data_IF_686822713035
#
_entry.id   IF_686822713035
#
_cell.length_a   1.000
_cell.length_b   1.000
_cell.length_c   1.000
_cell.angle_alpha   90.00
_cell.angle_beta   90.00
_cell.angle_gamma   90.00
#
_symmetry.space_group_name_H-M   'P 1'
#
loop_
_entity.id
_entity.type
_entity.pdbx_description
1 polymer ?
#
# COMPACT_ATOMS: atom_id res chain seq x y z
N UNK A 1 -11.37 -10.46 -44.25
CA UNK A 1 -10.26 -10.58 -43.27
C UNK A 1 -10.29 -11.23 -42.09
N UNK A 2 -10.20 -12.71 -41.65
CA UNK A 2 -10.33 -13.42 -40.94
C UNK A 2 -9.76 -12.87 -39.71
N UNK A 3 -9.61 -12.27 -38.85
CA UNK A 3 -8.99 -12.03 -37.52
C UNK A 3 -8.61 -13.97 -36.61
N UNK A 4 -8.08 -14.20 -37.33
CA UNK A 4 -7.13 -15.42 -36.87
C UNK A 4 -6.83 -15.73 -35.36
N UNK A 5 -7.96 -15.69 -34.30
CA UNK A 5 -7.25 -16.07 -32.91
C UNK A 5 -6.42 -16.79 -32.78
N UNK A 6 -5.49 -16.76 -31.92
CA UNK A 6 -4.49 -17.47 -31.54
C UNK A 6 -4.53 -18.41 -30.74
N UNK A 7 -4.67 -19.52 -30.85
CA UNK A 7 -4.53 -20.92 -30.34
C UNK A 7 -4.19 -21.00 -28.70
N UNK A 8 -4.98 -21.63 -27.77
CA UNK A 8 -4.87 -21.59 -26.39
C UNK A 8 -3.23 -21.88 -25.84
N UNK A 9 -2.84 -22.52 -26.62
CA UNK A 9 -1.59 -23.49 -26.53
C UNK A 9 -0.27 -22.53 -26.54
N UNK A 10 -0.05 -21.26 -27.46
CA UNK A 10 0.44 -20.23 -27.73
C UNK A 10 0.74 -19.29 -26.64
N UNK A 11 -0.81 -18.86 -25.95
CA UNK A 11 -0.57 -17.95 -24.83
C UNK A 11 0.08 -18.95 -23.51
N UNK A 12 -0.54 -20.23 -23.52
CA UNK A 12 -0.03 -21.14 -21.85
C UNK A 12 1.83 -21.48 -22.28
N UNK A 13 2.13 -20.91 -23.46
CA UNK A 13 4.14 -21.47 -23.47
C UNK A 13 4.63 -19.94 -23.73
N UNK A 14 3.98 -19.00 -23.47
CA UNK A 14 4.47 -17.82 -23.30
C UNK A 14 4.19 -16.87 -21.54
N UNK A 15 3.34 -17.43 -21.04
CA UNK A 15 3.11 -17.41 -19.58
C UNK A 15 4.02 -17.92 -18.73
N UNK A 16 4.64 -19.26 -19.45
CA UNK A 16 5.20 -20.35 -18.85
C UNK A 16 7.26 -19.62 -18.70
N UNK A 17 6.70 -18.91 -19.55
CA UNK A 17 8.54 -18.47 -20.24
C UNK A 17 8.57 -16.83 -19.04
N UNK A 18 7.64 -16.13 -19.02
CA UNK A 18 7.58 -15.00 -18.22
C UNK A 18 7.93 -15.00 -16.38
N UNK A 19 7.29 -16.35 -16.06
CA UNK A 19 7.34 -16.48 -14.38
C UNK A 19 8.56 -16.98 -14.09
N UNK A 20 9.33 -17.43 -15.12
CA UNK A 20 11.22 -17.66 -14.77
C UNK A 20 12.25 -16.74 -14.29
N UNK A 21 11.86 -15.60 -13.75
CA UNK A 21 12.94 -14.66 -14.07
C UNK A 21 12.54 -13.61 -12.95
N UNK A 22 11.44 -12.97 -11.72
CA UNK A 22 11.74 -12.86 -10.84
C UNK A 22 11.60 -13.38 -9.47
N UNK A 23 12.00 -12.83 -8.16
CA UNK A 23 11.71 -13.48 -7.37
C UNK A 23 10.07 -13.82 -6.56
N UNK A 24 9.57 -15.20 -6.13
CA UNK A 24 8.34 -15.89 -5.69
C UNK A 24 7.84 -14.77 -4.88
N UNK A 25 8.87 -14.75 -3.99
CA UNK A 25 8.41 -13.95 -2.27
C UNK A 25 7.40 -12.69 -2.93
N UNK A 26 8.23 -11.72 -3.71
CA UNK A 26 7.01 -10.52 -3.58
C UNK A 26 5.87 -10.40 -4.31
N UNK A 27 5.89 -11.76 -4.94
CA UNK A 27 4.16 -11.86 -5.36
C UNK A 27 3.36 -12.35 -4.97
N UNK A 28 3.93 -13.49 -4.00
CA UNK A 28 3.13 -14.20 -2.93
C UNK A 28 2.55 -13.17 -2.10
N UNK A 29 3.19 -12.06 -1.71
CA UNK A 29 2.92 -11.30 -0.10
C UNK A 29 2.26 -10.24 -0.84
N UNK A 30 1.85 -9.69 -2.27
CA UNK A 30 1.21 -9.01 -2.40
C UNK A 30 -0.38 -9.63 -2.91
N UNK A 31 -0.27 -10.84 -3.59
CA UNK A 31 -1.17 -12.06 -3.45
C UNK A 31 -2.03 -12.06 -1.84
N UNK A 32 -1.26 -12.23 -0.62
CA UNK A 32 -2.08 -12.10 0.57
C UNK A 32 -2.53 -10.99 0.46
N UNK A 33 -2.24 -9.83 0.23
CA UNK A 33 -2.63 -8.34 1.45
C UNK A 33 -3.70 -8.00 0.23
N UNK A 34 -3.54 -8.87 -1.16
CA UNK A 34 -5.22 -8.66 -1.77
C UNK A 34 -6.64 -9.58 -1.52
N UNK A 35 -5.97 -10.53 -1.42
CA UNK A 35 -7.04 -11.86 -0.54
C UNK A 35 -7.55 -11.49 0.54
N UNK A 36 -6.64 -11.07 1.51
CA UNK A 36 -7.39 -10.02 3.07
C UNK A 36 -8.13 -8.77 2.88
N UNK A 37 -8.48 -8.22 1.97
CA UNK A 37 -9.42 -7.46 1.63
C UNK A 37 -10.68 -7.64 1.66
N UNK A 38 -11.07 -8.79 1.57
CA UNK A 38 -12.17 -9.72 0.71
C UNK A 38 -12.85 -9.73 1.87
N UNK A 39 -12.47 -10.43 3.11
CA UNK A 39 -13.41 -11.06 4.39
C UNK A 39 -14.05 -10.18 5.30
N UNK A 40 -14.40 -8.90 5.49
CA UNK A 40 -15.02 -8.38 6.34
C UNK A 40 -15.86 -7.29 5.59
N UNK A 41 -17.26 -8.09 5.06
CA UNK A 41 -18.64 -7.44 5.11
C UNK A 41 -19.26 -8.65 5.62
N UNK A 42 -19.91 -8.20 6.82
CA UNK A 42 -21.32 -8.55 7.51
C UNK A 42 -21.29 -8.29 8.68
N UNK A 43 -22.40 -6.98 8.84
CA UNK A 43 -23.80 -6.91 8.96
C UNK A 43 -23.90 -5.81 9.75
N UNK A 44 -25.36 -5.39 8.84
CA UNK A 44 -26.55 -4.20 8.95
C UNK A 44 -26.71 -2.87 8.56
N UNK A 45 -27.01 -2.31 7.68
CA UNK A 45 -28.06 -2.16 7.46
C UNK A 45 -27.96 -0.05 8.26
N UNK A 46 -28.38 1.08 7.81
CA UNK A 46 -29.10 1.68 7.63
C UNK A 46 -29.07 2.87 6.43
N UNK A 47 -29.03 3.20 5.70
CA UNK A 47 -29.06 4.17 5.15
C UNK A 47 -30.41 5.33 4.91
N UNK A 48 -30.14 6.63 5.39
CA UNK A 48 -30.52 7.88 5.19
C UNK A 48 -30.19 7.90 3.43
N UNK A 49 -31.33 8.33 2.44
CA UNK A 49 -31.30 8.85 1.12
C UNK A 49 -31.20 10.66 1.80
N UNK A 50 -30.26 10.99 0.86
CA UNK A 50 -29.86 12.34 0.50
C UNK A 50 -29.81 13.08 -1.04
N UNK A 51 -30.26 13.56 -1.35
CA UNK A 51 -30.81 14.27 -2.86
C UNK A 51 -29.51 14.72 -3.57
N UNK A 52 -29.12 14.26 -5.02
CA UNK A 52 -28.80 15.04 -5.92
C UNK A 52 -29.15 16.37 -5.86
N UNK A 53 -27.44 17.10 -6.24
CA UNK A 53 -27.77 18.19 -6.58
C UNK A 53 -26.15 18.21 -7.57
N UNK A 54 -26.71 18.79 -8.94
CA UNK A 54 -25.44 19.06 -10.04
C UNK A 54 -24.47 20.49 -9.59
N UNK A 55 -23.37 20.33 -9.84
CA UNK A 55 -22.24 20.58 -10.79
C UNK A 55 -21.92 22.26 -10.38
N UNK A 56 -20.57 22.53 -9.78
CA UNK A 56 -20.07 23.46 -10.89
C UNK A 56 -18.40 23.47 -10.43
N UNK A 57 -18.14 23.55 -11.58
CA UNK A 57 -16.59 23.28 -12.05
C UNK A 57 -15.97 24.69 -11.21
N UNK A 58 -14.42 24.55 -10.67
CA UNK A 58 -13.79 25.92 -11.19
C UNK A 58 -12.27 25.57 -11.68
N UNK A 59 -12.20 26.53 -12.64
CA UNK A 59 -10.97 26.76 -13.72
C UNK A 59 -9.83 26.19 -12.90
N UNK A 60 -8.83 25.35 -14.36
CA UNK A 60 -7.43 25.41 -14.25
C UNK A 60 -6.77 26.66 -13.92
N UNK A 61 -6.09 26.76 -12.93
CA UNK A 61 -4.74 27.75 -12.92
C UNK A 61 -3.27 27.04 -12.45
N UNK A 62 -2.26 27.37 -13.75
CA UNK A 62 -1.46 26.75 -13.87
C UNK A 62 -0.38 27.76 -12.60
N UNK A 63 -0.07 26.88 -11.73
CA UNK A 63 1.29 27.41 -10.85
C UNK A 63 2.53 26.80 -11.45
N UNK A 64 3.27 27.33 -11.51
CA UNK A 64 4.61 27.07 -11.97
C UNK A 64 5.38 26.86 -10.85
N UNK A 65 5.73 25.25 -10.55
CA UNK A 65 7.04 24.79 -9.59
C UNK A 65 8.49 25.57 -10.06
N UNK A 66 8.60 26.61 -9.65
CA UNK A 66 9.91 27.41 -9.28
C UNK A 66 10.45 26.84 -8.15
N UNK A 67 10.89 25.42 -7.36
CA UNK A 67 11.23 24.68 -6.39
C UNK A 67 12.75 25.32 -6.38
N UNK A 68 12.86 26.53 -5.85
CA UNK A 68 14.36 27.62 -5.10
C UNK A 68 14.73 26.43 -4.12
N UNK A 69 15.95 25.16 -4.20
CA UNK A 69 16.08 24.55 -3.04
C UNK A 69 16.91 25.91 -2.26
N UNK A 70 16.29 26.26 -0.94
CA UNK A 70 16.65 26.85 -0.01
C UNK A 70 16.90 25.95 0.98
N UNK A 71 18.22 26.10 0.80
CA UNK A 71 18.90 25.10 2.28
C UNK A 71 19.04 26.18 3.12
N UNK A 72 18.17 26.04 4.60
CA UNK A 72 18.03 26.34 5.68
C UNK A 72 17.65 24.71 6.67
N UNK A 73 19.06 24.93 7.21
CA UNK A 73 19.30 24.00 8.37
C UNK A 73 18.63 24.97 9.35
N UNK A 74 16.89 24.20 9.33
CA UNK A 74 15.94 24.48 10.26
C UNK A 74 16.42 23.07 10.65
N UNK A 75 16.34 22.80 12.76
CA UNK A 75 16.64 22.05 13.19
C UNK A 75 15.26 21.23 12.83
N UNK A 76 14.46 20.70 12.17
CA UNK A 76 13.49 19.54 11.57
C UNK A 76 13.19 19.31 13.38
N UNK A 77 11.89 19.76 13.44
CA UNK A 77 11.15 19.56 14.36
C UNK A 77 10.34 18.64 13.83
N UNK A 78 10.06 17.63 14.37
CA UNK A 78 9.66 16.26 14.03
C UNK A 78 8.51 16.35 13.90
N UNK A 79 7.78 16.90 13.26
CA UNK A 79 6.40 17.11 13.22
C UNK A 79 5.71 16.43 12.48
N UNK A 80 4.05 16.35 12.72
CA UNK A 80 3.41 15.53 11.90
C UNK A 80 3.27 13.85 12.54
N UNK A 81 2.67 12.85 12.19
CA UNK A 81 2.31 11.35 12.19
C UNK A 81 2.67 11.08 10.84
N UNK A 82 3.38 9.40 12.41
CA UNK A 82 3.96 8.86 10.92
C UNK A 82 3.08 7.61 10.73
N UNK A 83 3.56 6.79 9.50
CA UNK A 83 2.99 5.32 9.55
C UNK A 83 4.12 4.03 10.05
N UNK A 84 4.04 3.66 10.87
CA UNK A 84 5.23 2.51 11.67
C UNK A 84 4.46 0.96 11.32
N UNK A 85 5.11 0.09 11.13
CA UNK A 85 5.12 -1.13 11.26
C UNK A 85 5.25 -1.23 13.19
N UNK A 86 4.40 -1.43 13.83
CA UNK A 86 5.25 -1.45 15.44
C UNK A 86 5.76 -2.36 15.68
N UNK A 87 5.46 -3.48 15.34
CA UNK A 87 6.29 -4.63 15.72
C UNK A 87 7.77 -4.75 15.60
N UNK A 88 8.12 -4.10 13.94
CA UNK A 88 9.31 -3.83 13.46
C UNK A 88 10.28 -2.98 14.02
N UNK A 89 9.13 -1.88 14.05
CA UNK A 89 9.75 -0.85 14.85
C UNK A 89 10.25 -0.70 16.64
N UNK A 90 9.14 -1.34 17.41
CA UNK A 90 10.09 -1.69 18.80
C UNK A 90 10.28 -2.60 18.57
N UNK A 91 10.58 -3.40 18.24
CA UNK A 91 11.72 -4.54 18.34
C UNK A 91 13.09 -3.83 17.59
N UNK A 92 13.82 -3.28 16.93
CA UNK A 92 14.49 -2.08 16.58
C UNK A 92 15.00 -1.34 17.70
N UNK A 93 13.96 -0.36 17.99
CA UNK A 93 14.44 0.32 19.39
C UNK A 93 14.75 -0.60 20.61
N UNK A 94 14.26 -1.85 20.87
CA UNK A 94 14.81 -2.58 22.06
C UNK A 94 16.15 -3.31 21.25
N UNK A 95 16.48 -3.34 20.22
CA UNK A 95 17.74 -3.97 19.83
C UNK A 95 18.94 -2.81 19.83
N UNK A 96 18.38 -1.88 20.30
CA UNK A 96 19.70 -0.49 20.37
C UNK A 96 20.95 -1.01 21.34
N UNK A 97 21.93 -0.80 20.62
CA UNK A 97 23.23 -1.32 20.97
C UNK A 97 23.97 -0.53 22.36
N UNK A 98 23.98 -0.25 23.50
CA UNK A 98 24.82 0.26 24.73
C UNK A 98 25.83 -0.30 24.83
N UNK A 99 26.79 0.41 24.28
CA UNK A 99 28.98 -0.46 24.24
C UNK A 99 29.28 0.75 24.65
N UNK A 100 29.81 0.58 26.11
CA UNK A 100 30.50 1.75 27.10
C UNK A 100 30.87 0.94 28.24
N UNK A 101 32.36 1.97 29.14
CA UNK A 101 32.59 1.45 30.29
C UNK A 101 32.16 2.15 31.28
N UNK A 102 31.38 3.12 31.22
CA UNK A 102 29.82 3.74 31.70
C UNK A 102 28.72 2.73 31.45
N UNK A 103 28.39 1.76 32.32
CA UNK A 103 26.68 1.52 32.06
C UNK A 103 26.12 2.34 31.88
N UNK A 104 25.25 2.63 30.49
CA UNK A 104 24.02 2.63 29.97
C UNK A 104 23.08 1.75 30.82
N UNK A 105 23.01 1.59 32.08
CA UNK A 105 22.63 0.43 32.58
C UNK A 105 21.08 -0.08 31.97
N UNK A 106 21.22 -1.16 31.81
CA UNK A 106 19.91 -1.70 30.97
C UNK A 106 18.82 -1.89 31.98
N UNK A 107 17.77 -0.49 32.22
CA UNK A 107 16.38 -0.09 32.77
C UNK A 107 16.27 1.40 31.95
N UNK A 108 17.74 1.92 31.89
CA UNK A 108 17.09 3.28 31.59
C UNK A 108 17.33 3.79 30.08
N UNK A 109 17.57 2.92 28.81
CA UNK A 109 17.49 2.80 27.46
C UNK A 109 16.17 3.97 27.38
N UNK A 110 14.97 4.36 27.15
CA UNK A 110 14.25 4.93 26.84
C UNK A 110 14.01 6.34 27.38
N UNK A 111 14.69 6.80 28.52
CA UNK A 111 15.12 7.79 29.25
C UNK A 111 15.96 8.70 28.30
N UNK A 112 17.03 8.08 27.52
CA UNK A 112 18.75 8.87 27.42
C UNK A 112 18.28 8.84 25.85
N UNK A 113 17.63 8.17 25.23
CA UNK A 113 17.86 8.27 23.57
C UNK A 113 16.55 9.49 23.09
N UNK A 114 17.08 9.93 22.30
CA UNK A 114 16.22 10.90 21.17
C UNK A 114 16.88 10.61 20.04
N UNK A 115 15.61 11.30 18.99
CA UNK A 115 15.47 11.10 17.94
C UNK A 115 16.65 12.59 17.14
N UNK A 116 17.31 12.29 16.62
CA UNK A 116 18.60 13.51 16.26
C UNK A 116 17.95 13.50 14.90
N UNK A 117 17.66 13.06 13.74
CA UNK A 117 16.94 13.06 12.56
C UNK A 117 16.35 12.44 11.99
N UNK A 118 15.79 12.56 11.35
CA UNK A 118 14.86 12.02 10.01
C UNK A 118 15.45 11.64 8.60
N UNK A 119 15.11 11.14 7.93
CA UNK A 119 15.15 11.14 6.78
C UNK A 119 13.82 10.18 6.03
N UNK A 120 13.06 11.05 4.95
CA UNK A 120 12.02 10.51 4.82
C UNK A 120 12.25 9.63 3.17
N UNK A 121 11.26 8.57 3.05
CA UNK A 121 11.20 8.03 1.77
C UNK A 121 9.95 7.71 1.43
N UNK A 122 8.97 8.61 1.14
CA UNK A 122 7.93 8.75 1.07
C UNK A 122 7.00 8.90 2.57
N UNK A 123 6.33 7.44 2.67
CA UNK A 123 5.66 7.32 3.75
C UNK A 123 6.44 6.39 4.86
N UNK A 124 7.90 5.98 4.45
CA UNK A 124 8.69 5.70 4.89
C UNK A 124 9.48 6.01 5.87
N UNK A 125 9.72 6.05 6.99
CA UNK A 125 10.69 7.32 7.29
C UNK A 125 11.85 6.29 8.36
N UNK A 126 12.96 6.79 8.16
CA UNK A 126 14.45 6.11 8.78
C UNK A 126 14.92 7.57 9.83
N UNK A 127 14.43 6.89 11.14
CA UNK A 127 14.96 8.54 12.04
C UNK A 127 16.66 7.27 12.68
N UNK A 128 17.76 8.52 12.82
CA UNK A 128 18.29 8.45 13.54
C UNK A 128 18.39 9.14 15.08
N UNK A 129 18.64 7.66 16.26
CA UNK A 129 18.43 7.80 17.37
C UNK A 129 19.66 7.86 17.53
N UNK A 130 19.97 8.85 19.01
CA UNK A 130 21.46 9.24 19.27
C UNK A 130 20.86 9.01 20.92
N UNK A 131 22.11 8.14 22.03
CA UNK A 131 21.63 8.03 23.24
C UNK A 131 22.56 9.18 23.86
N UNK A 132 21.86 10.10 24.69
CA UNK A 132 22.80 11.54 25.57
C UNK A 132 23.77 11.06 26.12
N UNK A 133 23.84 9.89 26.83
CA UNK A 133 25.21 9.10 27.76
C UNK A 133 26.32 8.44 26.95
N UNK A 134 25.80 7.55 26.08
CA UNK A 134 26.96 6.93 25.28
C UNK A 134 27.22 7.22 23.86
N UNK A 135 26.76 8.22 23.44
CA UNK A 135 26.54 9.31 22.27
C UNK A 135 26.56 8.32 21.15
N UNK A 136 26.16 6.85 21.17
CA UNK A 136 25.89 6.34 20.07
C UNK A 136 24.79 6.09 19.42
N UNK A 137 24.96 6.42 18.56
CA UNK A 137 24.06 6.18 17.73
C UNK A 137 23.55 5.51 16.49
N UNK A 138 22.07 5.11 16.23
CA UNK A 138 21.36 4.13 15.64
C UNK A 138 20.57 4.55 15.12
N UNK A 139 19.94 3.75 13.86
CA UNK A 139 19.26 4.07 12.30
C UNK A 139 17.92 3.30 12.79
N UNK A 140 16.70 3.25 12.54
CA UNK A 140 15.77 2.66 12.83
C UNK A 140 14.82 3.37 11.84
N UNK A 141 14.13 1.95 11.12
CA UNK A 141 13.18 2.33 10.13
C UNK A 141 11.74 2.02 10.54
N UNK A 142 11.08 3.11 9.99
CA UNK A 142 9.19 2.92 10.84
C UNK A 142 8.68 1.64 9.69
N UNK A 143 9.35 1.48 8.60
CA UNK A 143 8.83 0.12 8.05
C UNK A 143 9.96 -0.84 7.53
N UNK A 144 9.85 -2.06 7.30
CA UNK A 144 11.23 -3.06 6.36
C UNK A 144 10.12 -3.17 5.13
N UNK A 145 11.66 -3.82 4.13
CA UNK A 145 11.31 -4.28 2.78
C UNK A 145 11.41 -5.80 2.88
N UNK A 146 10.87 -6.69 3.93
CA UNK A 146 11.11 -8.01 3.96
C UNK A 146 10.49 -8.78 2.87
N UNK A 147 10.37 -8.42 1.76
CA UNK A 147 9.60 -8.55 0.67
C UNK A 147 7.82 -9.04 0.54
N UNK A 148 7.58 -8.20 2.01
CA UNK A 148 6.32 -7.82 1.55
C UNK A 148 5.90 -6.48 1.61
N UNK A 149 5.16 -6.04 0.74
CA UNK A 149 3.86 -4.98 0.31
C UNK A 149 4.33 -3.97 1.66
N UNK A 150 5.30 -3.17 1.19
CA UNK A 150 5.93 -1.70 2.08
C UNK A 150 4.60 -0.69 2.30
N UNK A 151 5.10 -0.07 3.17
CA UNK A 151 3.91 1.30 3.46
C UNK A 151 3.93 1.74 2.80
N UNK A 152 4.56 2.24 1.54
CA UNK A 152 4.29 3.26 0.36
C UNK A 152 3.68 2.52 -0.36
N UNK A 153 4.11 1.15 -0.89
CA UNK A 153 3.41 0.36 -1.52
C UNK A 153 1.92 0.34 -1.39
N UNK A 154 1.44 -0.31 -0.17
CA UNK A 154 0.67 -0.45 0.61
C UNK A 154 -0.54 0.45 0.43
N UNK A 155 0.19 1.82 1.00
CA UNK A 155 -0.66 3.37 0.77
C UNK A 155 -1.56 3.86 -0.84
N UNK A 156 -0.30 3.44 -1.77
CA UNK A 156 -0.79 3.64 -3.21
C UNK A 156 -1.70 2.79 -3.86
N UNK A 157 -1.35 0.97 -3.42
CA UNK A 157 -2.59 0.29 -4.22
C UNK A 157 -3.98 0.15 -3.29
N UNK A 158 -3.91 0.48 -1.96
CA UNK A 158 -4.87 1.13 -1.31
C UNK A 158 -5.86 2.16 -1.62
N UNK A 159 -5.29 3.26 -2.22
CA UNK A 159 -5.69 4.29 -3.42
C UNK A 159 -6.04 3.67 -4.42
N UNK A 160 -5.44 3.17 -4.85
CA UNK A 160 -5.71 2.79 -6.35
C UNK A 160 -7.05 1.90 -6.38
N UNK A 161 -7.41 0.96 -5.18
CA UNK A 161 -8.34 0.18 -4.97
C UNK A 161 -9.44 0.93 -4.92
N UNK A 162 -9.49 2.24 -4.31
CA UNK A 162 -10.64 2.64 -3.89
C UNK A 162 -11.23 3.54 -4.98
N UNK A 163 -10.01 3.45 -6.30
CA UNK A 163 -10.23 4.73 -7.17
C UNK A 163 -9.65 5.90 -6.84
N UNK A 164 -9.22 6.06 -6.44
CA UNK A 164 -8.47 7.37 -5.55
C UNK A 164 -7.01 7.51 -6.30
N UNK A 165 -6.49 8.56 -6.70
CA UNK A 165 -5.35 9.10 -7.76
C UNK A 165 -4.67 9.91 -6.51
N UNK A 166 -3.41 10.11 -6.98
CA UNK A 166 -1.91 10.55 -6.43
C UNK A 166 -2.90 12.21 -5.43
N UNK A 167 -2.93 12.87 -6.04
CA UNK A 167 -3.71 14.14 -5.38
C UNK A 167 -4.77 13.97 -4.39
N UNK A 168 -5.70 12.59 -4.68
CA UNK A 168 -6.70 12.69 -3.45
C UNK A 168 -5.97 11.74 -2.44
N UNK A 169 -5.24 11.28 -2.58
CA UNK A 169 -4.19 10.17 -1.82
C UNK A 169 -3.32 11.57 -0.58
N UNK A 170 -2.41 12.48 -1.11
CA UNK A 170 -2.02 13.41 -0.71
C UNK A 170 -2.70 14.78 0.07
N UNK A 171 -4.44 15.03 -0.25
CA UNK A 171 -5.48 15.45 0.63
C UNK A 171 -5.82 14.92 2.02
N UNK A 172 -5.76 13.55 1.71
CA UNK A 172 -6.24 12.82 2.47
C UNK A 172 -5.58 12.44 3.59
N UNK A 173 -4.10 12.13 3.17
CA UNK A 173 -2.63 12.33 4.32
C UNK A 173 -2.35 13.42 4.68
N UNK A 174 -2.43 14.32 4.28
CA UNK A 174 -2.34 15.91 4.59
C UNK A 174 -3.01 16.26 5.78
N UNK A 175 -4.66 15.96 5.58
CA UNK A 175 -5.81 16.21 6.53
C UNK A 175 -5.59 15.80 7.86
N UNK A 176 -5.02 14.29 8.16
CA UNK A 176 -4.62 13.91 9.02
C UNK A 176 -3.28 14.01 9.69
N UNK A 177 -2.29 14.70 9.05
CA UNK A 177 -0.86 15.68 9.50
C UNK A 177 0.13 14.18 9.16
N UNK A 178 -0.11 13.87 8.27
CA UNK A 178 0.92 13.22 7.89
C UNK A 178 1.60 13.69 6.57
N UNK A 179 2.81 13.23 6.13
CA UNK A 179 3.92 13.82 5.70
C UNK A 179 3.56 13.28 4.43
N UNK A 180 3.40 14.14 3.19
CA UNK A 180 2.90 13.73 1.91
C UNK A 180 4.12 12.40 1.28
N UNK A 181 3.84 12.04 0.43
CA UNK A 181 4.80 11.30 -0.82
C UNK A 181 5.07 12.18 -1.81
N UNK A 182 6.08 12.06 -2.71
CA UNK A 182 6.57 12.75 -3.90
C UNK A 182 5.91 12.32 -4.99
N UNK A 183 5.43 13.34 -5.86
CA UNK A 183 4.52 12.51 -6.96
C UNK A 183 5.62 11.44 -7.90
N UNK A 184 7.04 11.66 -8.33
CA UNK A 184 7.92 10.81 -8.90
C UNK A 184 8.04 9.33 -8.10
N UNK A 185 8.03 9.34 -6.92
CA UNK A 185 7.77 8.13 -5.77
C UNK A 185 6.62 7.65 -5.79
N UNK A 186 5.38 7.89 -5.80
CA UNK A 186 3.91 7.43 -6.07
C UNK A 186 4.32 6.90 -7.32
N UNK A 187 4.58 7.51 -8.31
CA UNK A 187 4.04 6.72 -9.80
C UNK A 187 5.13 5.88 -9.82
N UNK A 188 6.59 5.89 -9.59
CA UNK A 188 7.30 4.64 -10.05
C UNK A 188 6.66 3.35 -8.89
N UNK A 189 6.00 3.74 -7.27
CA UNK A 189 5.26 2.38 -7.17
C UNK A 189 4.07 2.10 -7.06
N UNK A 190 3.34 3.19 -8.31
CA UNK A 190 2.14 2.32 -8.66
C UNK A 190 2.94 1.62 -10.27
N UNK A 191 3.39 2.29 -10.78
CA UNK A 191 4.71 1.55 -11.97
C UNK A 191 4.47 -0.18 -11.58
N UNK A 192 5.52 -0.19 -10.56
CA UNK A 192 5.29 -1.85 -10.19
C UNK A 192 4.72 -2.33 -9.02
N UNK A 193 3.57 -1.81 -9.33
CA UNK A 193 1.94 -2.55 -8.57
C UNK A 193 1.34 -3.13 -10.21
N UNK A 194 0.91 -2.06 -11.33
CA UNK A 194 0.14 -2.18 -12.46
C UNK A 194 0.59 -3.58 -13.08
N UNK A 195 1.05 -4.29 -12.86
CA UNK A 195 1.71 -5.74 -14.13
C UNK A 195 0.64 -6.88 -12.63
N UNK A 196 1.11 -6.61 -11.47
CA UNK A 196 -0.12 -7.28 -10.71
C UNK A 196 -1.17 -6.74 -10.71
N UNK A 197 -1.54 -5.63 -10.11
CA UNK A 197 -3.26 -5.28 -10.32
C UNK A 197 -4.04 -5.50 -11.51
N UNK A 198 -2.97 -5.53 -12.80
CA UNK A 198 -3.60 -6.00 -13.97
C UNK A 198 -3.91 -7.65 -14.17
N UNK A 199 -3.25 -8.22 -13.87
CA UNK A 199 -3.13 -9.54 -13.41
C UNK A 199 -3.96 -10.40 -12.51
N UNK A 200 -4.26 -9.69 -11.64
CA UNK A 200 -5.54 -10.09 -10.89
C UNK A 200 -6.78 -9.33 -10.74
N UNK A 201 -7.15 -8.25 -11.68
CA UNK A 201 -7.98 -7.38 -12.46
C UNK A 201 -8.51 -8.79 -13.56
N UNK A 202 -7.62 -9.05 -14.35
CA UNK A 202 -8.12 -9.87 -15.48
C UNK A 202 -8.93 -11.06 -14.79
N UNK A 203 -8.02 -12.00 -13.41
CA UNK A 203 -8.73 -12.60 -12.89
C UNK A 203 -10.13 -13.15 -12.14
N UNK A 204 -9.80 -11.88 -11.59
CA UNK A 204 -11.42 -11.54 -10.66
C UNK A 204 -12.35 -11.46 -11.71
N UNK A 205 -12.43 -10.35 -13.11
CA UNK A 205 -12.89 -10.36 -14.31
C UNK A 205 -13.51 -11.96 -14.94
N UNK A 206 -12.50 -12.44 -14.80
CA UNK A 206 -12.78 -14.10 -15.41
C UNK A 206 -13.63 -14.83 -14.26
N UNK A 207 -12.92 -14.88 -13.32
CA UNK A 207 -13.77 -15.42 -11.99
C UNK A 207 -15.11 -15.32 -11.85
N UNK A 208 -15.75 -13.81 -11.87
CA UNK A 208 -17.04 -13.08 -11.88
C UNK A 208 -17.78 -13.88 -13.25
N UNK A 209 -17.11 -13.57 -14.40
CA UNK A 209 -17.70 -13.92 -15.54
C UNK A 209 -18.12 -15.18 -15.67
N UNK A 210 -17.76 -16.29 -14.97
CA UNK A 210 -17.47 -18.09 -14.57
C UNK A 210 -18.45 -17.81 -14.01
N UNK A 211 -18.80 -17.25 -12.91
CA UNK A 211 -19.93 -17.31 -11.64
C UNK A 211 -21.65 -16.62 -12.65
N UNK A 212 -21.54 -15.56 -13.06
CA UNK A 212 -22.31 -15.15 -14.20
C UNK A 212 -23.18 -15.88 -14.89
N UNK A 213 -21.94 -17.10 -16.12
CA UNK A 213 -22.27 -17.73 -16.64
C UNK A 213 -23.13 -19.32 -15.69
N UNK A 214 -22.32 -19.37 -14.72
CA UNK A 214 -23.04 -20.59 -13.98
C UNK A 214 -25.31 -20.47 -13.82
N UNK A 215 -25.75 -21.24 -14.52
CA UNK A 215 -27.32 -20.78 -14.64
C UNK A 215 -27.77 -20.33 -12.67
N UNK A 216 -28.08 -19.69 -12.18
CA UNK A 216 -28.77 -19.22 -10.77
C UNK A 216 -28.92 -20.79 -10.42
N UNK A 217 -28.43 -20.66 -9.09
CA UNK A 217 -29.14 -21.79 -7.97
C UNK A 217 -30.75 -21.91 -8.07
N UNK A 218 -31.43 -20.64 -8.49
CA UNK A 218 -32.95 -20.59 -8.68
C UNK A 218 -33.25 -21.28 -10.09
N UNK A 219 -32.43 -21.39 -10.86
CA UNK A 219 -33.06 -21.70 -12.57
C UNK A 219 -32.45 -23.64 -12.22
N UNK A 220 -31.61 -23.95 -11.66
CA UNK A 220 -31.36 -25.05 -10.92
C UNK A 220 -32.28 -25.83 -10.87
N UNK A 221 -32.54 -24.60 -9.93
CA UNK A 221 -33.63 -25.50 -8.76
C UNK A 221 -35.07 -26.03 -9.08
N UNK A 222 -35.38 -24.57 -10.03
CA UNK A 222 -37.05 -24.42 -10.75
C UNK A 222 -36.83 -25.94 -11.94
N UNK A 223 -35.77 -26.09 -12.66
CA UNK A 223 -35.49 -27.18 -13.72
C UNK A 223 -35.97 -28.73 -13.08
N UNK A 224 -35.22 -28.40 -11.84
CA UNK A 224 -35.19 -29.91 -10.87
C UNK A 224 -36.89 -30.29 -10.21
N UNK A 225 -37.19 -28.87 -10.17
CA UNK A 225 -38.49 -29.13 -9.54
C UNK A 225 -39.74 -29.62 -10.78
N UNK A 226 -39.47 -28.81 -11.86
CA UNK A 226 -40.18 -29.19 -13.09
C UNK A 226 -39.97 -30.61 -13.60
N UNK A 227 -39.01 -31.15 -13.49
CA UNK A 227 -38.70 -32.45 -14.07
C UNK A 227 -39.25 -33.06 -12.97
N UNK A 228 -39.56 -33.10 -11.73
CA UNK A 228 -39.86 -33.98 -10.45
C UNK A 228 -41.51 -34.05 -10.74
N UNK A 229 -42.30 -33.19 -11.60
CA UNK A 229 -43.42 -32.55 -12.26
C UNK A 229 -43.90 -33.85 -13.08
N UNK A 230 -43.40 -33.64 -13.99
CA UNK A 230 -43.79 -35.12 -15.35
C UNK A 230 -43.56 -36.21 -14.73
#
# INVERSE_FOLDING_TARGET
>A
MDIIKPQPSEVANTVSRLAKNKTPQKQEALKTYLQSTVIEEESSLNEPSVSSQTISEPRTSHISENTSESNNKKNDLLEGRRIVEIQHFINQILSFPHHGLFACSSGTVGKTVNVVKEIRKGFISEFTLKCDLCKVEYKVTSDENDGKLNTNGAAVLGAISIGCGFSQLNEFISTINIPEISYKRYKAVEENLQEVIEQESWKCMLEAGMEEAEPDKITKLTRTILLWLQ
#
